data_IF_889050693596
#
_entry.id   IF_889050693596
#
_cell.length_a   1.000
_cell.length_b   1.000
_cell.length_c   1.000
_cell.angle_alpha   90.00
_cell.angle_beta   90.00
_cell.angle_gamma   90.00
#
_symmetry.space_group_name_H-M   'P 1'
#
loop_
_entity.id
_entity.type
_entity.pdbx_description
1 polymer ?
#
# COMPACT_ATOMS: atom_id res chain seq x y z
N UNK A 1 28.61 3.90 -16.40
CA UNK A 1 27.65 2.93 -15.34
C UNK A 1 26.32 3.35 -15.74
N UNK A 2 25.36 4.59 -15.34
CA UNK A 2 24.16 4.72 -15.58
C UNK A 2 23.40 4.77 -16.95
N UNK A 3 24.12 5.29 -17.60
CA UNK A 3 23.28 4.38 -19.09
C UNK A 3 23.17 3.29 -19.51
N UNK A 4 24.72 2.44 -19.30
CA UNK A 4 24.31 0.80 -19.10
C UNK A 4 22.81 0.12 -18.40
N UNK A 5 22.76 0.62 -16.99
CA UNK A 5 21.74 0.39 -16.17
C UNK A 5 20.02 0.93 -17.17
N UNK A 6 20.48 1.71 -17.87
CA UNK A 6 18.91 3.00 -18.53
C UNK A 6 18.83 1.83 -19.59
N UNK A 7 19.77 1.56 -20.46
CA UNK A 7 19.63 0.17 -21.41
C UNK A 7 19.15 -0.62 -21.12
N UNK A 8 19.58 -1.40 -20.09
CA UNK A 8 19.22 -2.78 -19.50
C UNK A 8 17.20 -2.18 -19.24
N UNK A 9 17.17 -1.71 -18.46
CA UNK A 9 15.87 -1.67 -18.02
C UNK A 9 15.40 -1.11 -19.45
N UNK A 10 15.34 -0.61 -20.36
CA UNK A 10 14.77 -0.61 -21.41
C UNK A 10 14.65 -2.02 -22.03
N UNK A 11 15.12 -2.28 -22.41
CA UNK A 11 15.52 -3.85 -22.69
C UNK A 11 14.34 -4.86 -21.94
N UNK A 12 14.33 -4.66 -20.23
CA UNK A 12 13.38 -5.26 -19.69
C UNK A 12 12.40 -4.72 -20.20
N UNK A 13 11.68 -3.42 -19.86
CA UNK A 13 10.46 -3.03 -20.49
C UNK A 13 9.89 -3.68 -21.89
N UNK A 14 10.74 -3.19 -22.85
CA UNK A 14 10.59 -3.92 -24.12
C UNK A 14 10.09 -5.79 -23.91
N UNK A 15 10.53 -6.45 -23.08
CA UNK A 15 10.77 -8.00 -23.34
C UNK A 15 9.09 -7.78 -22.03
N UNK A 16 9.03 -7.20 -21.67
CA UNK A 16 7.80 -7.19 -20.34
C UNK A 16 6.43 -6.78 -21.62
N UNK A 17 6.47 -6.06 -22.06
CA UNK A 17 4.94 -5.54 -22.61
C UNK A 17 5.33 -6.60 -24.27
N UNK A 18 6.27 -7.38 -24.91
CA UNK A 18 6.35 -8.45 -25.15
C UNK A 18 5.45 -9.96 -24.36
N UNK A 19 5.67 -9.62 -23.24
CA UNK A 19 4.92 -10.70 -22.24
C UNK A 19 3.73 -10.27 -22.21
N UNK A 20 3.18 -8.87 -21.67
CA UNK A 20 1.75 -8.82 -21.85
C UNK A 20 0.69 -8.57 -22.93
N UNK A 21 1.48 -8.32 -24.02
CA UNK A 21 0.60 -8.74 -25.21
C UNK A 21 0.21 -10.24 -25.67
N UNK A 22 0.92 -11.24 -24.85
CA UNK A 22 0.87 -12.86 -24.75
C UNK A 22 -0.31 -12.91 -23.68
N UNK A 23 0.33 -12.29 -22.38
CA UNK A 23 -0.91 -12.27 -21.39
C UNK A 23 -1.31 -11.08 -20.29
N UNK A 24 -2.12 -10.41 -20.37
CA UNK A 24 -2.63 -9.17 -20.68
C UNK A 24 -2.83 -9.19 -19.35
N UNK A 25 -3.03 -10.37 -18.47
CA UNK A 25 -3.67 -10.50 -17.14
C UNK A 25 -2.31 -10.61 -16.24
N UNK A 26 -1.38 -10.57 -16.74
CA UNK A 26 -0.01 -11.44 -15.74
C UNK A 26 0.37 -10.23 -14.71
N UNK A 27 0.00 -10.14 -13.42
CA UNK A 27 0.31 -9.38 -12.62
C UNK A 27 1.94 -9.01 -12.46
N UNK A 28 2.11 -10.56 -12.39
CA UNK A 28 4.13 -10.37 -12.17
C UNK A 28 4.68 -8.95 -12.84
N UNK A 29 4.00 -9.21 -14.65
CA UNK A 29 4.92 -8.22 -15.43
C UNK A 29 4.45 -6.52 -14.89
N UNK A 30 3.14 -6.51 -14.53
CA UNK A 30 3.58 -5.29 -14.24
C UNK A 30 3.86 -4.82 -13.01
N UNK A 31 4.13 -5.65 -11.93
CA UNK A 31 5.08 -5.40 -10.80
C UNK A 31 6.08 -5.01 -11.38
N UNK A 32 7.15 -5.76 -12.09
CA UNK A 32 8.08 -6.14 -12.39
C UNK A 32 8.17 -4.70 -13.43
N UNK A 33 7.47 -3.69 -14.12
CA UNK A 33 7.64 -2.19 -14.62
C UNK A 33 7.36 -1.57 -13.51
N UNK A 34 6.68 -1.51 -12.82
CA UNK A 34 6.34 -0.66 -11.19
C UNK A 34 7.83 -0.72 -10.67
N UNK A 35 8.55 -2.16 -10.97
CA UNK A 35 9.61 -2.14 -9.84
C UNK A 35 11.36 -1.11 -10.71
N UNK A 36 10.89 -1.34 -11.90
CA UNK A 36 11.44 -0.49 -12.74
C UNK A 36 11.54 1.41 -12.72
N UNK A 37 10.42 1.21 -13.00
CA UNK A 37 9.80 2.80 -12.68
C UNK A 37 10.45 3.50 -11.23
N UNK A 38 9.75 2.08 -10.02
CA UNK A 38 10.03 2.76 -8.59
C UNK A 38 11.96 2.98 -8.24
N UNK A 39 12.72 2.24 -8.92
CA UNK A 39 14.16 2.23 -8.85
C UNK A 39 14.77 3.56 -9.81
N UNK A 40 13.89 3.84 -10.92
CA UNK A 40 14.21 5.12 -11.82
C UNK A 40 13.79 6.62 -11.24
N UNK A 41 13.36 6.20 -9.79
CA UNK A 41 12.86 7.49 -9.01
C UNK A 41 11.73 8.11 -9.69
N UNK A 42 10.60 7.07 -10.22
CA UNK A 42 9.35 7.11 -10.81
C UNK A 42 7.99 6.98 -10.37
N UNK A 43 8.17 7.67 -9.64
CA UNK A 43 6.98 7.19 -8.29
C UNK A 43 5.45 7.13 -8.61
N UNK A 44 5.16 8.10 -9.57
CA UNK A 44 3.83 8.13 -10.06
C UNK A 44 3.59 6.79 -11.18
N UNK A 45 4.61 6.11 -12.33
CA UNK A 45 4.73 5.08 -12.95
C UNK A 45 4.60 4.21 -12.25
N UNK A 46 5.30 4.10 -11.21
CA UNK A 46 5.65 2.81 -10.07
C UNK A 46 4.22 2.40 -9.63
N UNK A 47 3.42 3.17 -9.25
CA UNK A 47 2.39 3.36 -8.35
C UNK A 47 1.24 2.68 -9.53
N UNK A 48 1.30 3.21 -10.81
CA UNK A 48 0.15 3.19 -11.85
C UNK A 48 0.23 1.49 -12.74
N UNK A 49 1.90 1.21 -12.46
CA UNK A 49 2.00 -0.18 -12.56
C UNK A 49 1.45 -1.15 -11.56
N UNK A 50 1.55 -1.02 -10.10
CA UNK A 50 1.00 -1.57 -9.49
C UNK A 50 -0.24 -2.22 -9.42
N UNK A 51 -0.88 -0.71 -9.30
CA UNK A 51 -2.11 -0.67 -9.30
C UNK A 51 -2.79 -1.06 -10.58
N UNK A 52 -2.28 -1.13 -11.57
CA UNK A 52 -2.68 -1.71 -12.85
C UNK A 52 -2.67 -3.20 -12.66
N UNK A 53 -1.69 -3.82 -12.30
CA UNK A 53 -0.97 -4.97 -11.86
C UNK A 53 -2.06 -5.60 -10.88
N UNK A 54 -2.98 -5.07 -9.89
CA UNK A 54 -3.93 -5.57 -8.94
C UNK A 54 -5.13 -5.32 -9.89
N UNK A 55 -5.47 -4.37 -10.65
CA UNK A 55 -6.93 -4.44 -11.61
C UNK A 55 -6.97 -5.74 -12.63
N UNK A 56 -5.70 -6.23 -13.33
CA UNK A 56 -5.21 -7.27 -13.98
C UNK A 56 -5.09 -8.59 -13.09
N UNK A 57 -4.89 -8.63 -12.32
CA UNK A 57 -4.75 -10.01 -11.28
C UNK A 57 -4.72 -9.39 -9.62
N UNK A 58 -6.52 -9.87 -9.13
CA UNK A 58 -6.11 -9.17 -7.85
C UNK A 58 -5.41 -10.37 -6.98
N UNK A 59 -5.27 -11.83 -7.07
CA UNK A 59 -4.76 -12.19 -6.27
C UNK A 59 -3.70 -12.33 -6.21
N UNK A 60 -3.01 -11.57 -7.01
CA UNK A 60 -1.32 -11.76 -7.08
C UNK A 60 -0.79 -10.56 -5.82
N UNK A 61 -0.35 -11.22 -4.61
CA UNK A 61 -0.03 -10.89 -3.30
C UNK A 61 0.85 -9.49 -3.85
N UNK A 62 1.68 -9.60 -4.57
CA UNK A 62 2.94 -8.86 -4.56
C UNK A 62 2.70 -7.57 -4.92
N UNK A 63 2.09 -7.44 -6.01
CA UNK A 63 0.98 -5.63 -6.22
C UNK A 63 1.14 -4.86 -5.16
N UNK A 64 0.38 -6.08 -4.26
CA UNK A 64 -0.24 -5.10 -2.65
C UNK A 64 0.64 -4.41 -1.80
N UNK A 65 1.44 -5.48 -2.27
CA UNK A 65 2.82 -5.11 -1.10
C UNK A 65 3.60 -3.67 -1.32
N UNK A 66 4.34 -3.66 -2.65
CA UNK A 66 4.87 -2.61 -3.36
C UNK A 66 3.81 -1.64 -3.11
N UNK A 67 2.45 -1.87 -3.32
CA UNK A 67 1.54 -0.54 -3.30
C UNK A 67 1.83 0.20 -2.30
N UNK A 68 1.56 -0.97 -1.02
CA UNK A 68 1.87 -0.45 0.49
C UNK A 68 2.48 0.18 1.04
N UNK A 69 4.12 -0.45 0.59
CA UNK A 69 5.30 0.49 0.87
C UNK A 69 5.50 1.83 0.64
N UNK A 70 5.00 1.88 -1.08
CA UNK A 70 4.98 3.19 -2.01
C UNK A 70 4.09 4.25 -0.74
N UNK A 71 3.18 3.97 -0.74
CA UNK A 71 1.99 4.66 0.14
C UNK A 71 2.57 4.72 1.84
N UNK A 72 3.07 3.68 2.41
CA UNK A 72 4.51 4.38 3.49
C UNK A 72 5.09 4.94 3.61
N UNK A 73 6.13 5.18 2.36
CA UNK A 73 7.12 6.09 2.27
C UNK A 73 6.56 7.82 1.62
N UNK A 74 5.13 7.93 1.29
CA UNK A 74 4.41 9.28 0.89
C UNK A 74 3.68 9.81 2.18
N UNK A 75 2.55 10.58 1.98
CA UNK A 75 2.05 10.92 3.59
C UNK A 75 0.47 10.24 3.45
N UNK A 76 0.18 8.90 2.51
CA UNK A 76 -0.86 9.05 2.19
C UNK A 76 -1.45 7.29 3.37
N UNK A 77 -1.18 7.77 4.22
CA UNK A 77 -0.69 6.64 5.07
C UNK A 77 -2.04 5.51 4.96
N UNK A 78 -3.10 5.80 5.08
CA UNK A 78 -4.62 5.08 4.65
C UNK A 78 -4.67 4.29 3.55
N UNK A 79 -3.83 4.73 2.61
CA UNK A 79 -4.05 3.76 1.45
C UNK A 79 -2.76 2.80 1.57
N UNK A 80 -1.78 3.46 2.21
CA UNK A 80 -0.58 2.16 2.38
C UNK A 80 -1.11 0.73 3.61
N UNK A 81 -1.86 1.22 4.46
CA UNK A 81 -2.93 0.38 5.32
C UNK A 81 -3.43 -0.20 5.10
N UNK A 82 -4.66 0.10 4.20
CA UNK A 82 -5.22 -0.95 2.86
C UNK A 82 -4.88 -1.97 2.01
N UNK A 83 -3.35 -1.60 1.28
CA UNK A 83 -2.73 -2.08 0.90
C UNK A 83 -1.99 -3.10 1.58
N UNK A 84 -1.53 -3.05 2.60
CA UNK A 84 -0.80 -3.73 3.48
C UNK A 84 -1.50 -4.71 4.15
N UNK A 85 -3.02 -4.11 4.46
CA UNK A 85 -3.99 -5.14 5.08
C UNK A 85 -4.42 -6.18 4.00
N UNK A 86 -4.82 -5.97 2.68
CA UNK A 86 -5.17 -6.61 1.58
C UNK A 86 -3.92 -7.95 1.36
N UNK A 87 -2.88 -7.34 1.37
CA UNK A 87 -1.33 -7.95 1.38
C UNK A 87 -1.41 -8.86 2.55
N UNK A 88 -1.71 -8.90 3.32
CA UNK A 88 -1.81 -9.97 5.19
C UNK A 88 -2.56 -10.51 4.93
N UNK A 89 -3.83 -10.86 3.90
CA UNK A 89 -4.72 -11.40 3.89
C UNK A 89 -4.74 -12.79 2.52
N UNK A 90 -3.85 -11.97 1.24
CA UNK A 90 -3.38 -12.75 0.35
C UNK A 90 -2.12 -13.82 0.11
N UNK A 91 -1.26 -13.24 0.89
CA UNK A 91 0.56 -13.86 0.96
C UNK A 91 0.31 -14.78 2.06
N UNK A 92 0.55 -16.19 1.10
CA UNK A 92 0.74 -17.13 2.04
C UNK A 92 1.56 -18.19 2.08
N UNK A 93 2.72 -17.31 1.27
CA UNK A 93 4.04 -18.16 0.94
C UNK A 93 5.15 -17.37 1.60
N UNK A 94 5.20 -16.23 1.62
CA UNK A 94 6.43 -15.42 2.19
C UNK A 94 6.56 -15.18 3.91
N UNK A 95 7.12 -15.70 4.87
CA UNK A 95 6.47 -14.93 6.04
C UNK A 95 7.85 -13.96 6.47
N UNK A 96 8.76 -13.88 5.54
CA UNK A 96 9.24 -12.45 5.61
C UNK A 96 8.79 -11.20 5.57
N UNK A 97 8.25 -11.17 4.72
CA UNK A 97 7.32 -10.14 4.21
C UNK A 97 6.06 -10.05 5.01
N UNK A 98 5.87 -10.91 5.52
CA UNK A 98 4.37 -11.07 6.24
C UNK A 98 4.59 -10.12 7.27
N UNK A 99 5.98 -10.64 8.34
CA UNK A 99 6.56 -10.17 9.08
C UNK A 99 6.80 -8.36 9.05
N UNK A 100 7.43 -8.26 8.16
CA UNK A 100 7.70 -6.79 7.76
C UNK A 100 6.38 -6.21 7.56
N UNK A 101 5.28 -6.40 6.73
CA UNK A 101 4.16 -5.76 6.76
C UNK A 101 3.54 -5.69 7.64
N UNK A 102 3.39 -6.66 8.79
CA UNK A 102 2.71 -6.35 10.07
C UNK A 102 3.23 -5.41 10.93
N UNK A 103 4.63 -5.61 10.98
CA UNK A 103 5.43 -4.86 11.93
C UNK A 103 4.60 -3.53 11.39
N UNK A 104 4.95 -2.70 9.90
CA UNK A 104 4.57 -1.90 9.29
C UNK A 104 3.39 -1.23 9.35
N UNK A 105 2.56 -1.92 9.22
CA UNK A 105 1.34 -1.95 9.75
C UNK A 105 0.91 -1.40 11.25
N UNK A 106 1.86 -2.30 11.97
CA UNK A 106 1.53 -1.59 13.54
C UNK A 106 2.03 -0.79 13.47
N UNK A 107 3.39 -0.15 13.30
CA UNK A 107 3.89 1.42 13.33
C UNK A 107 2.81 1.91 13.12
N UNK A 108 2.30 1.80 11.91
CA UNK A 108 1.25 3.07 11.68
C UNK A 108 0.34 3.54 12.28
N UNK A 109 -0.75 2.06 12.79
CA UNK A 109 -1.15 2.40 13.70
C UNK A 109 -1.14 2.41 14.99
N UNK A 110 0.12 2.77 15.74
CA UNK A 110 0.60 2.67 16.91
C UNK A 110 0.69 4.60 16.74
N UNK A 111 1.36 4.81 15.29
CA UNK A 111 1.56 6.07 14.94
C UNK A 111 0.46 7.20 15.34
N UNK A 112 -0.49 6.41 14.28
CA UNK A 112 -1.66 7.08 14.01
C UNK A 112 -3.13 7.40 14.96
N UNK A 113 -2.99 6.13 16.39
CA UNK A 113 -3.98 6.15 16.79
C UNK A 113 -3.66 6.55 18.40
N UNK A 114 -3.88 7.84 19.06
CA UNK A 114 -3.74 8.13 19.91
C UNK A 114 -4.75 7.78 21.15
N UNK A 115 -4.53 7.92 22.47
CA UNK A 115 -5.72 7.96 23.34
C UNK A 115 -5.82 9.03 24.50
N UNK A 116 -6.86 9.65 24.76
CA UNK A 116 -6.81 10.85 25.84
C UNK A 116 -7.39 9.83 26.78
N UNK A 117 -7.63 9.30 27.85
CA UNK A 117 -8.66 8.68 28.33
C UNK A 117 -8.88 7.08 28.01
N UNK A 118 -10.43 7.05 27.63
CA UNK A 118 -10.79 6.40 26.61
C UNK A 118 -11.16 6.91 25.57
N UNK A 119 -10.99 8.06 25.32
CA UNK A 119 -11.55 8.88 23.59
C UNK A 119 -10.32 8.49 22.94
N UNK A 120 -10.29 7.80 21.44
CA UNK A 120 -9.03 7.71 20.71
C UNK A 120 -9.23 8.74 19.54
N UNK A 121 -7.87 9.04 19.58
CA UNK A 121 -7.90 10.52 18.34
C UNK A 121 -7.21 9.73 17.34
N UNK A 122 -7.73 9.48 15.90
CA UNK A 122 -7.30 9.11 15.11
C UNK A 122 -6.63 9.86 13.97
N UNK A 123 -5.31 10.12 13.92
CA UNK A 123 -5.06 10.78 12.70
C UNK A 123 -4.53 10.67 11.48
N UNK A 124 -5.06 9.97 10.51
CA UNK A 124 -4.79 9.67 8.82
C UNK A 124 -4.56 11.01 8.29
N UNK A 125 -4.80 11.96 8.59
CA UNK A 125 -4.66 13.59 7.69
C UNK A 125 -3.70 13.98 7.14
N UNK A 126 -2.43 13.33 6.68
CA UNK A 126 -1.70 14.29 6.05
C UNK A 126 -2.09 14.54 4.49
N UNK A 127 -1.80 16.28 4.46
CA UNK A 127 -2.30 16.85 3.11
C UNK A 127 -2.43 15.86 1.88
N UNK A 128 -2.68 15.96 1.36
CA UNK A 128 -2.33 15.10 -0.08
C UNK A 128 -1.38 15.82 -1.18
N UNK A 129 -0.57 15.36 -1.14
CA UNK A 129 0.36 15.29 -2.08
C UNK A 129 -0.35 14.71 -3.72
N UNK A 130 -0.87 15.62 -3.93
CA UNK A 130 -2.06 15.22 -5.21
C UNK A 130 -0.76 14.99 -6.20
N UNK A 131 -0.59 14.07 -6.46
CA UNK A 131 0.25 13.22 -7.92
C UNK A 131 -0.72 14.14 -9.08
N UNK A 132 -0.51 15.00 -10.10
CA UNK A 132 -0.85 15.66 -10.71
C UNK A 132 -1.56 14.97 -12.15
N UNK A 133 -1.54 13.65 -12.15
CA UNK A 133 -1.88 12.97 -12.87
C UNK A 133 -2.74 11.12 -12.80
N UNK A 134 -2.75 11.44 -11.07
CA UNK A 134 -3.72 9.95 -10.96
C UNK A 134 -5.22 10.96 -10.93
N UNK A 135 -5.90 10.35 -11.33
CA UNK A 135 -7.26 10.17 -10.98
C UNK A 135 -7.92 10.93 -9.89
N UNK A 136 -8.26 11.76 -9.77
CA UNK A 136 -8.96 12.67 -8.28
C UNK A 136 -9.22 11.21 -7.42
N UNK A 137 -8.54 10.76 -6.68
CA UNK A 137 -9.36 9.72 -5.39
C UNK A 137 -9.93 10.46 -4.73
N UNK A 138 -11.13 9.82 -4.57
CA UNK A 138 -12.57 10.93 -3.67
C UNK A 138 -11.65 10.77 -2.19
N UNK A 139 -11.64 12.29 -1.53
CA UNK A 139 -11.26 12.74 -0.54
C UNK A 139 -12.47 11.93 0.66
N UNK A 140 -13.19 11.51 0.52
CA UNK A 140 -14.28 10.67 1.27
C UNK A 140 -13.55 9.93 2.02
N UNK A 141 -12.83 8.79 1.21
CA UNK A 141 -12.34 7.57 2.02
C UNK A 141 -11.35 7.36 2.75
N UNK A 142 -10.86 8.25 2.86
CA UNK A 142 -9.88 8.39 4.37
C UNK A 142 -10.62 8.86 5.41
N UNK A 143 -11.75 9.85 5.40
CA UNK A 143 -12.41 10.91 6.22
C UNK A 143 -13.30 9.63 6.99
N UNK A 144 -13.73 8.56 6.21
CA UNK A 144 -14.84 7.74 6.57
C UNK A 144 -13.69 6.33 6.92
N UNK A 145 -12.76 6.12 6.57
CA UNK A 145 -11.61 5.44 6.90
C UNK A 145 -11.46 5.75 8.73
N UNK A 146 -10.84 7.03 8.90
CA UNK A 146 -10.59 7.56 10.03
C UNK A 146 -11.74 7.50 11.08
N UNK A 147 -13.44 8.02 10.62
CA UNK A 147 -14.34 8.24 11.60
C UNK A 147 -14.44 6.52 11.83
N UNK A 148 -14.38 5.68 11.15
CA UNK A 148 -14.68 4.46 11.59
C UNK A 148 -13.98 4.02 12.46
N UNK A 149 -12.23 3.84 12.21
CA UNK A 149 -11.35 3.72 13.12
C UNK A 149 -11.27 4.53 14.26
N UNK A 150 -11.78 5.83 14.58
CA UNK A 150 -11.62 6.49 15.91
C UNK A 150 -13.18 5.61 16.34
N UNK A 151 -14.49 5.07 15.72
CA UNK A 151 -15.14 4.46 16.41
C UNK A 151 -14.74 3.11 17.51
N UNK A 152 -13.75 2.30 16.50
CA UNK A 152 -13.87 1.34 17.03
C UNK A 152 -12.63 1.24 18.07
N UNK A 153 -12.07 2.47 17.98
CA UNK A 153 -10.82 2.93 19.08
C UNK A 153 -11.18 2.96 20.16
N UNK A 154 -12.39 3.75 20.62
CA UNK A 154 -13.17 4.51 21.48
C UNK A 154 -13.05 3.25 22.34
N UNK A 155 -12.77 3.17 24.19
CA UNK A 155 -13.31 2.67 24.86
C UNK A 155 -11.98 2.05 25.51
N UNK A 156 -10.85 1.97 24.56
CA UNK A 156 -9.78 1.93 24.60
C UNK A 156 -8.66 2.98 25.66
N UNK A 157 -7.24 2.20 25.92
CA UNK A 157 -6.53 3.43 26.73
C UNK A 157 -5.23 3.41 26.27
N UNK A 158 -4.88 2.65 25.46
CA UNK A 158 -3.08 1.93 24.75
C UNK A 158 -3.48 1.30 23.58
N UNK A 159 -2.78 1.14 22.57
CA UNK A 159 -2.63 0.54 22.06
C UNK A 159 -1.31 -0.72 22.14
N UNK A 160 -1.81 -2.12 22.18
CA UNK A 160 -1.32 -3.12 22.13
C UNK A 160 -1.87 -4.01 21.01
N UNK A 161 -0.88 -5.15 20.85
CA UNK A 161 -1.47 -6.25 19.79
C UNK A 161 -2.79 -6.58 19.97
N UNK A 162 -3.35 -7.16 21.22
CA UNK A 162 -3.95 -7.78 21.30
C UNK A 162 -5.54 -6.40 21.43
N UNK A 163 -4.96 -5.46 21.68
CA UNK A 163 -5.90 -4.13 21.36
C UNK A 163 -6.47 -3.91 19.82
N UNK A 164 -5.04 -4.23 19.26
CA UNK A 164 -5.36 -3.64 17.95
C UNK A 164 -6.27 -5.13 16.94
N UNK A 165 -6.21 -5.98 17.32
CA UNK A 165 -6.85 -6.93 17.05
C UNK A 165 -8.19 -6.69 17.25
N UNK A 166 -8.47 -6.13 18.44
CA UNK A 166 -9.97 -6.10 18.96
C UNK A 166 -10.43 -4.95 17.91
N UNK A 167 -9.74 -3.93 18.01
CA UNK A 167 -10.00 -2.48 16.87
C UNK A 167 -9.94 -3.44 15.70
N UNK A 168 -9.72 -3.72 15.25
CA UNK A 168 -9.35 -4.55 13.28
C UNK A 168 -10.73 -5.02 13.10
N UNK A 169 -11.04 -5.91 14.43
CA UNK A 169 -12.27 -6.52 14.41
C UNK A 169 -13.86 -5.87 14.68
N UNK A 170 -13.75 -4.38 15.07
CA UNK A 170 -14.54 -4.12 15.09
C UNK A 170 -14.67 -2.77 13.99
N UNK A 171 -13.79 -2.96 13.28
CA UNK A 171 -13.49 -1.71 12.32
C UNK A 171 -14.36 -2.65 11.13
N UNK A 172 -14.37 -4.08 10.83
CA UNK A 172 -14.97 -4.53 9.89
C UNK A 172 -16.29 -4.85 10.14
#
# INVERSE_FOLDING_TARGET
DSYFIQRQYNNAITSYNKGLKKFPNAGCLYLEKGNISYKSNRYEDAFFYYEKGIEMEPEYASNYYRASLLFFASTEMVWGAMYGELFMNLEKHSEARRKEMSKTLYDCYFDQIKFIGRKAEVDFDNPIIVYSNSPERPNLFPKSFRSAMTKASNGHKFLDLNTLVQIRKKFI
#
